data_IF_607450847903
#
_entry.id   IF_607450847903
#
_cell.length_a   1.000
_cell.length_b   1.000
_cell.length_c   1.000
_cell.angle_alpha   90.00
_cell.angle_beta   90.00
_cell.angle_gamma   90.00
#
_symmetry.space_group_name_H-M   'P 1'
#
loop_
_entity.id
_entity.type
_entity.pdbx_description
1 polymer ?
#
# COMPACT_ATOMS: atom_id res chain seq x y z
N UNK A 1 19.12 -32.47 33.61
CA UNK A 1 18.41 -33.34 33.77
C UNK A 1 17.09 -33.92 32.66
N UNK A 2 16.25 -34.41 32.67
CA UNK A 2 14.93 -34.47 31.36
C UNK A 2 14.50 -33.69 31.20
N UNK A 3 14.30 -32.95 32.65
CA UNK A 3 13.68 -31.76 32.63
C UNK A 3 14.09 -30.69 32.14
N UNK A 4 15.74 -29.98 31.97
CA UNK A 4 16.32 -29.25 31.41
C UNK A 4 16.26 -29.51 30.05
N UNK A 5 16.88 -30.26 29.65
CA UNK A 5 16.19 -31.03 27.97
C UNK A 5 15.00 -30.47 27.49
N UNK A 6 13.90 -30.77 28.52
CA UNK A 6 12.06 -30.60 27.79
C UNK A 6 12.45 -28.83 27.65
N UNK A 7 12.79 -27.73 28.50
CA UNK A 7 12.85 -26.39 28.81
C UNK A 7 13.77 -26.09 27.88
N UNK A 8 15.00 -26.15 27.69
CA UNK A 8 15.47 -26.28 26.28
C UNK A 8 14.99 -25.63 25.11
N UNK A 9 14.42 -27.27 25.18
CA UNK A 9 13.57 -27.31 23.48
C UNK A 9 12.24 -26.62 23.41
N UNK A 10 11.57 -26.24 24.55
CA UNK A 10 10.80 -25.30 24.58
C UNK A 10 11.20 -24.15 24.87
N UNK A 11 12.09 -23.53 25.21
CA UNK A 11 12.54 -22.20 25.01
C UNK A 11 12.59 -21.89 23.49
N UNK A 12 13.48 -23.12 23.08
CA UNK A 12 13.94 -22.84 21.04
C UNK A 12 12.66 -22.55 20.38
N UNK A 13 11.98 -23.39 21.21
CA UNK A 13 10.38 -23.29 20.03
C UNK A 13 10.11 -21.86 20.14
N UNK A 14 9.65 -21.52 21.37
CA UNK A 14 9.22 -20.05 21.49
C UNK A 14 10.30 -19.36 21.02
N UNK A 15 11.06 -18.99 21.05
CA UNK A 15 12.73 -18.16 20.50
C UNK A 15 12.39 -18.04 18.67
N UNK A 16 11.65 -19.11 18.05
CA UNK A 16 11.36 -19.45 16.93
C UNK A 16 10.02 -18.60 16.38
N UNK A 17 9.17 -19.04 17.36
CA UNK A 17 7.86 -18.69 17.14
C UNK A 17 7.94 -17.06 17.26
N UNK A 18 8.65 -15.95 17.94
CA UNK A 18 8.66 -14.82 18.44
C UNK A 18 9.41 -14.55 17.14
N UNK A 19 10.63 -14.97 16.51
CA UNK A 19 11.15 -14.52 15.49
C UNK A 19 9.93 -14.18 14.56
N UNK A 20 9.22 -15.38 13.92
CA UNK A 20 8.76 -16.04 13.18
C UNK A 20 7.52 -14.26 13.22
N UNK A 21 6.92 -13.95 14.55
CA UNK A 21 6.09 -13.22 14.76
C UNK A 21 6.22 -11.81 14.62
N UNK A 22 7.68 -11.42 14.67
CA UNK A 22 8.31 -10.22 14.49
C UNK A 22 8.72 -10.03 13.09
N UNK A 23 8.78 -10.90 12.37
CA UNK A 23 8.85 -10.71 10.93
C UNK A 23 7.72 -10.40 10.31
N UNK A 24 7.08 -11.10 10.81
CA UNK A 24 5.79 -10.76 10.16
C UNK A 24 4.99 -9.85 10.27
N UNK A 25 5.35 -9.06 11.58
CA UNK A 25 4.95 -7.88 12.16
C UNK A 25 5.75 -6.43 11.25
N UNK A 26 6.74 -7.13 10.55
CA UNK A 26 7.15 -5.71 9.67
C UNK A 26 6.53 -6.10 8.33
N UNK A 27 6.45 -4.82 7.88
CA UNK A 27 5.64 -4.59 6.27
C UNK A 27 6.36 -4.67 4.98
N UNK A 28 6.51 -6.03 4.86
CA UNK A 28 7.25 -6.99 3.91
C UNK A 28 6.51 -8.26 3.34
N UNK A 29 6.34 -8.41 2.38
CA UNK A 29 6.22 -9.22 1.79
C UNK A 29 6.16 -10.29 2.20
N UNK A 30 5.21 -11.01 2.64
CA UNK A 30 5.60 -12.66 3.53
C UNK A 30 5.56 -13.55 2.91
N UNK A 31 6.69 -14.91 3.30
CA UNK A 31 7.31 -15.44 2.43
C UNK A 31 6.23 -16.85 3.26
N UNK A 32 6.71 -17.97 2.58
CA UNK A 32 5.58 -19.07 2.53
C UNK A 32 6.58 -19.86 3.81
N UNK A 33 7.24 -19.94 4.07
CA UNK A 33 7.86 -20.51 5.49
C UNK A 33 6.93 -20.01 6.83
N UNK A 34 7.22 -18.53 7.00
CA UNK A 34 6.61 -17.51 8.07
C UNK A 34 5.08 -17.76 7.80
N UNK A 35 4.91 -17.94 6.27
CA UNK A 35 3.05 -18.43 6.60
C UNK A 35 2.78 -19.49 7.44
N UNK A 36 3.75 -21.02 7.17
CA UNK A 36 3.31 -22.13 7.76
C UNK A 36 3.72 -22.23 9.48
N UNK A 37 4.45 -21.50 9.18
CA UNK A 37 5.45 -20.82 11.19
C UNK A 37 4.06 -20.02 11.97
N UNK A 38 3.44 -19.39 11.29
CA UNK A 38 2.29 -18.30 12.06
C UNK A 38 0.86 -19.90 11.91
N UNK A 39 0.84 -20.69 11.80
CA UNK A 39 -0.29 -21.53 11.20
C UNK A 39 0.36 -22.79 12.55
N UNK A 40 1.43 -23.16 12.65
CA UNK A 40 2.09 -23.66 13.97
C UNK A 40 1.87 -22.94 15.24
N UNK A 41 1.83 -21.87 14.90
CA UNK A 41 1.91 -20.87 16.39
C UNK A 41 0.32 -20.75 16.76
N UNK A 42 -0.51 -20.49 15.89
CA UNK A 42 -1.92 -20.79 15.61
C UNK A 42 -2.40 -21.81 16.40
N UNK A 43 -2.00 -23.18 16.11
CA UNK A 43 -2.57 -24.29 16.95
C UNK A 43 -1.70 -24.92 18.30
N UNK A 44 -0.80 -23.73 18.16
CA UNK A 44 0.12 -24.30 19.65
C UNK A 44 -0.89 -23.66 20.66
N UNK A 45 -0.99 -24.51 21.82
CA UNK A 45 -1.50 -24.33 23.13
C UNK A 45 -0.62 -24.36 24.37
N UNK A 46 -0.33 -23.11 25.25
CA UNK A 46 0.54 -23.74 26.15
C UNK A 46 -0.43 -23.74 27.48
N UNK A 47 0.54 -25.19 27.87
CA UNK A 47 -0.71 -25.34 29.09
C UNK A 47 -0.64 -24.44 30.08
N UNK A 48 -1.27 -23.68 30.95
CA UNK A 48 -1.26 -23.07 32.19
C UNK A 48 -2.02 -24.16 33.20
N UNK A 49 -1.81 -23.45 34.78
CA UNK A 49 -2.26 -24.27 35.83
C UNK A 49 -4.30 -24.49 35.57
N UNK A 50 -4.77 -23.65 34.85
CA UNK A 50 -6.56 -23.02 35.11
C UNK A 50 -6.34 -23.28 33.66
N UNK A 51 -5.77 -23.39 32.61
CA UNK A 51 -6.38 -22.89 31.23
C UNK A 51 -5.63 -23.07 29.73
N UNK A 52 -5.91 -23.99 28.79
CA UNK A 52 -4.94 -23.45 27.72
C UNK A 52 -4.70 -22.33 27.01
N UNK A 53 -3.78 -21.43 26.71
CA UNK A 53 -3.35 -20.15 26.66
C UNK A 53 -2.98 -20.33 24.51
N UNK A 54 -3.01 -19.60 23.82
CA UNK A 54 -3.03 -19.61 22.31
C UNK A 54 -2.03 -18.76 22.39
N UNK A 55 -0.60 -18.65 21.87
CA UNK A 55 -0.05 -17.40 21.45
C UNK A 55 -0.48 -16.43 20.59
N UNK A 56 -0.93 -16.45 20.03
CA UNK A 56 -2.08 -15.27 19.29
C UNK A 56 -3.32 -15.82 19.11
N UNK A 57 -3.87 -14.64 19.37
CA UNK A 57 -5.45 -14.75 18.98
C UNK A 57 -5.53 -14.81 17.23
N UNK A 58 -7.05 -15.27 16.88
CA UNK A 58 -7.40 -15.27 15.65
C UNK A 58 -7.16 -14.21 15.01
N UNK A 59 -7.25 -13.00 15.71
CA UNK A 59 -7.70 -11.28 15.10
C UNK A 59 -5.53 -10.96 14.57
N UNK A 60 -5.05 -11.68 15.51
CA UNK A 60 -3.26 -11.71 15.16
C UNK A 60 -3.16 -11.68 14.36
N UNK A 61 -3.56 -13.05 14.36
CA UNK A 61 -3.43 -13.99 12.68
C UNK A 61 -3.94 -13.53 11.50
N UNK A 62 -4.95 -13.00 11.53
CA UNK A 62 -5.45 -12.12 9.84
C UNK A 62 -4.25 -11.24 10.04
N UNK A 63 -4.00 -10.45 10.99
CA UNK A 63 -3.30 -9.05 10.72
C UNK A 63 -2.04 -9.28 10.21
N UNK A 64 -1.48 -10.21 10.72
CA UNK A 64 0.04 -10.96 10.59
C UNK A 64 -0.06 -11.76 9.38
N UNK A 65 -0.96 -12.40 8.62
CA UNK A 65 -1.24 -12.83 7.65
C UNK A 65 -1.22 -11.81 6.45
N UNK A 66 -1.23 -10.67 6.56
CA UNK A 66 -1.47 -9.79 5.22
C UNK A 66 -0.08 -10.11 4.54
N UNK A 67 -0.40 -10.15 3.04
CA UNK A 67 0.71 -10.39 2.06
C UNK A 67 1.66 -9.50 1.49
N UNK A 68 0.80 -8.06 1.86
CA UNK A 68 1.28 -6.91 0.92
C UNK A 68 0.41 -5.64 1.74
N UNK A 69 1.31 -5.14 2.22
CA UNK A 69 1.20 -3.95 2.72
C UNK A 69 0.95 -3.97 3.96
N UNK A 70 0.50 -2.86 5.00
CA UNK A 70 0.08 -2.95 6.46
C UNK A 70 -1.56 -2.93 6.87
N UNK A 71 -2.49 -3.01 5.98
CA UNK A 71 -3.77 -2.54 5.84
C UNK A 71 -4.36 -4.04 5.49
N UNK A 72 -5.45 -4.07 6.84
CA UNK A 72 -6.26 -5.07 7.05
C UNK A 72 -7.23 -5.04 5.82
N UNK A 73 -8.08 -5.92 5.24
CA UNK A 73 -9.38 -5.46 4.45
C UNK A 73 -10.25 -4.68 4.96
N UNK A 74 -10.68 -4.83 5.65
CA UNK A 74 -11.61 -3.82 6.41
C UNK A 74 -10.75 -1.75 6.48
N UNK A 75 -9.54 -1.93 6.78
CA UNK A 75 -9.12 -0.18 6.34
C UNK A 75 -8.65 -0.15 5.42
N UNK A 76 -7.69 -1.08 4.33
CA UNK A 76 -8.43 -1.15 3.26
C UNK A 76 -9.51 -0.21 2.63
N UNK A 77 -10.77 -0.61 2.87
CA UNK A 77 -12.22 -0.56 2.65
C UNK A 77 -12.07 1.27 2.99
N UNK A 78 -12.56 1.37 4.02
CA UNK A 78 -12.71 2.47 5.27
C UNK A 78 -11.01 3.46 3.84
N UNK A 79 -9.95 3.32 3.87
CA UNK A 79 -9.35 4.29 3.04
C UNK A 79 -9.77 4.27 1.42
N UNK A 80 -10.11 3.47 0.93
CA UNK A 80 -11.04 3.48 -0.26
C UNK A 80 -11.90 4.36 -0.40
N UNK A 81 -12.32 4.22 0.76
CA UNK A 81 -13.58 5.60 0.97
C UNK A 81 -13.75 6.54 0.56
N UNK A 82 -12.72 7.27 0.37
CA UNK A 82 -12.21 8.30 0.50
C UNK A 82 -12.51 8.97 -0.80
N UNK A 83 -12.85 8.44 -1.94
CA UNK A 83 -12.55 8.61 -3.49
C UNK A 83 -14.43 8.93 -3.45
N UNK A 84 -15.03 8.16 -2.56
CA UNK A 84 -17.05 8.11 -2.93
C UNK A 84 -16.86 9.58 -1.61
N UNK A 85 -16.13 9.99 -1.04
CA UNK A 85 -16.80 10.90 -0.12
C UNK A 85 -16.14 11.74 -0.92
N UNK A 86 -15.13 12.38 -1.81
CA UNK A 86 -14.63 13.06 -2.60
C UNK A 86 -15.48 13.38 -3.46
N UNK A 87 -16.15 12.70 -3.90
CA UNK A 87 -17.13 13.04 -5.01
C UNK A 87 -18.38 13.45 -4.40
N UNK A 88 -19.01 12.83 -3.55
CA UNK A 88 -20.24 13.23 -2.49
C UNK A 88 -19.88 14.78 -2.37
N UNK A 89 -18.62 14.91 -1.95
CA UNK A 89 -18.25 16.37 -1.43
C UNK A 89 -18.68 17.32 -2.99
N UNK A 90 -17.74 17.06 -4.15
CA UNK A 90 -18.19 17.25 -5.22
C UNK A 90 -19.45 17.86 -5.64
N UNK A 91 -20.46 16.60 -5.71
CA UNK A 91 -21.83 16.75 -6.25
C UNK A 91 -22.49 18.17 -5.83
N UNK A 92 -22.18 18.38 -4.35
CA UNK A 92 -23.03 19.36 -3.79
C UNK A 92 -22.11 20.93 -4.12
N UNK A 93 -21.67 20.80 -5.42
CA UNK A 93 -21.21 21.99 -5.99
C UNK A 93 -21.97 22.22 -6.95
N UNK A 94 -22.02 23.61 -7.20
CA UNK A 94 -23.61 23.83 -8.26
C UNK A 94 -22.34 24.16 -9.87
N UNK A 95 -22.04 23.48 -10.40
CA UNK A 95 -20.84 23.25 -11.14
C UNK A 95 -21.64 23.73 -12.55
N UNK A 96 -21.02 24.44 -13.42
CA UNK A 96 -21.24 24.95 -14.77
C UNK A 96 -21.59 23.54 -15.79
N UNK A 97 -22.03 23.99 -16.90
CA UNK A 97 -22.66 22.58 -18.00
C UNK A 97 -20.90 21.90 -18.14
N UNK A 98 -20.23 22.78 -18.30
CA UNK A 98 -18.89 22.55 -18.71
C UNK A 98 -17.95 22.06 -17.67
N UNK A 99 -18.24 22.02 -16.14
CA UNK A 99 -17.30 20.83 -15.53
C UNK A 99 -18.35 20.14 -14.51
N UNK A 100 -19.20 20.04 -14.96
CA UNK A 100 -20.24 18.92 -14.48
C UNK A 100 -19.46 17.68 -14.16
N UNK A 101 -18.50 16.68 -15.10
CA UNK A 101 -18.20 15.56 -14.93
C UNK A 101 -17.23 15.73 -13.78
N UNK A 102 -16.85 16.86 -13.34
CA UNK A 102 -15.77 16.99 -12.45
C UNK A 102 -15.37 15.93 -11.36
N UNK A 103 -16.93 15.64 -10.57
CA UNK A 103 -16.93 15.23 -9.42
C UNK A 103 -16.81 13.13 -10.18
N UNK A 104 -17.05 12.67 -11.17
CA UNK A 104 -17.00 11.55 -11.62
C UNK A 104 -15.26 11.76 -12.14
N UNK A 105 -14.82 12.58 -12.53
CA UNK A 105 -13.72 12.27 -13.09
C UNK A 105 -12.49 12.08 -11.87
N UNK A 106 -13.11 13.12 -10.94
CA UNK A 106 -12.10 12.58 -9.39
C UNK A 106 -12.69 11.35 -8.53
N UNK A 107 -13.80 11.06 -8.76
CA UNK A 107 -13.91 9.86 -8.31
C UNK A 107 -13.74 8.86 -9.48
N UNK A 108 -12.65 8.37 -10.32
CA UNK A 108 -12.38 7.48 -10.98
C UNK A 108 -10.64 7.46 -11.31
N UNK A 109 -10.08 8.00 -10.30
CA UNK A 109 -8.86 8.29 -10.34
C UNK A 109 -7.96 7.15 -9.85
N UNK A 110 -8.98 5.96 -9.16
CA UNK A 110 -7.98 5.01 -8.87
C UNK A 110 -8.60 3.78 -9.45
N UNK A 111 -9.26 3.85 -11.17
CA UNK A 111 -9.66 2.91 -12.03
C UNK A 111 -8.36 2.44 -12.60
N UNK A 112 -8.31 1.19 -12.79
CA UNK A 112 -7.15 0.84 -13.77
C UNK A 112 -7.60 0.38 -15.09
N UNK A 113 -6.74 0.25 -16.11
CA UNK A 113 -7.61 -0.34 -17.53
C UNK A 113 -8.27 -1.46 -17.48
N UNK A 114 -7.78 -2.68 -16.56
CA UNK A 114 -8.37 -3.91 -16.33
C UNK A 114 -9.27 -4.06 -16.11
N UNK A 115 -9.99 -3.14 -14.93
CA UNK A 115 -10.75 -3.12 -14.24
C UNK A 115 -10.89 -3.79 -12.29
N UNK A 116 -9.05 -3.81 -12.35
CA UNK A 116 -8.45 -3.94 -10.86
C UNK A 116 -8.82 -2.83 -10.04
N UNK A 117 -9.43 -1.68 -10.60
CA UNK A 117 -9.41 0.08 -9.51
C UNK A 117 -10.14 -0.15 -8.69
N UNK A 118 -10.48 0.57 -8.18
CA UNK A 118 -11.50 1.27 -7.35
C UNK A 118 -12.17 2.73 -7.56
N UNK A 119 -13.48 3.01 -7.64
CA UNK A 119 -14.35 2.21 -6.82
C UNK A 119 -15.53 1.56 -7.33
N UNK A 120 -15.33 2.08 -9.05
CA UNK A 120 -16.49 1.54 -9.48
C UNK A 120 -16.07 -0.01 -10.28
N UNK A 121 -14.92 0.13 -10.57
CA UNK A 121 -14.14 -1.38 -11.29
C UNK A 121 -14.31 -1.02 -13.19
N UNK A 122 -14.41 0.11 -13.42
CA UNK A 122 -14.18 0.29 -14.62
C UNK A 122 -13.09 -0.67 -15.40
N UNK A 123 -13.72 -0.35 -16.65
CA UNK A 123 -13.00 -0.99 -17.68
C UNK A 123 -11.81 0.46 -18.50
N UNK A 124 -11.31 0.31 -19.41
CA UNK A 124 -10.17 1.37 -20.26
C UNK A 124 -11.68 2.08 -21.07
N UNK A 125 -12.48 1.80 -21.41
CA UNK A 125 -13.24 2.38 -22.46
C UNK A 125 -14.10 3.34 -21.38
N UNK A 126 -14.68 2.79 -20.55
CA UNK A 126 -15.58 3.47 -19.10
C UNK A 126 -14.90 4.95 -18.48
N UNK A 127 -13.73 4.71 -17.68
CA UNK A 127 -12.21 5.36 -17.55
C UNK A 127 -12.58 6.71 -18.40
N UNK A 128 -12.80 8.13 -17.63
CA UNK A 128 -12.48 9.20 -18.18
C UNK A 128 -11.32 9.92 -18.89
N UNK A 129 -10.73 9.83 -20.10
CA UNK A 129 -9.25 10.66 -20.03
C UNK A 129 -8.63 11.23 -19.15
N UNK A 130 -9.29 12.38 -18.64
CA UNK A 130 -9.02 13.16 -17.48
C UNK A 130 -8.38 12.39 -16.11
N UNK A 131 -9.14 11.28 -15.48
CA UNK A 131 -9.31 10.50 -14.40
C UNK A 131 -8.04 9.49 -14.40
N UNK A 132 -7.55 9.23 -16.20
CA UNK A 132 -6.35 8.49 -16.53
C UNK A 132 -5.32 9.21 -16.32
N UNK A 133 -5.16 10.45 -16.76
CA UNK A 133 -4.17 11.50 -16.54
C UNK A 133 -3.53 11.76 -15.01
N UNK A 134 -4.74 11.86 -14.13
CA UNK A 134 -4.77 12.05 -13.05
C UNK A 134 -4.32 10.49 -12.23
N UNK A 135 -4.54 9.18 -12.82
CA UNK A 135 -4.13 8.14 -11.86
C UNK A 135 -2.11 8.42 -12.40
N UNK A 136 -1.79 8.62 -13.30
CA UNK A 136 -0.70 8.39 -13.83
C UNK A 136 0.15 9.67 -12.44
N UNK A 137 -0.50 11.04 -13.18
CA UNK A 137 -0.33 11.95 -12.14
C UNK A 137 0.05 11.63 -10.46
N UNK A 138 -1.01 10.86 -9.88
CA UNK A 138 -0.73 10.23 -8.46
C UNK A 138 0.11 9.52 -8.25
N UNK A 139 0.43 8.57 -8.64
CA UNK A 139 1.18 7.61 -8.66
C UNK A 139 2.36 7.97 -8.89
N UNK A 140 3.07 8.92 -9.68
CA UNK A 140 4.02 9.52 -9.68
C UNK A 140 4.41 10.51 -8.27
N UNK A 141 3.07 11.31 -7.94
CA UNK A 141 3.59 12.16 -6.82
C UNK A 141 3.46 10.59 -5.37
N UNK A 142 2.64 10.19 -5.54
CA UNK A 142 2.93 9.29 -4.26
C UNK A 142 4.21 8.66 -4.04
N UNK A 143 5.00 8.35 -4.88
CA UNK A 143 6.53 7.36 -4.97
C UNK A 143 7.14 8.59 -4.73
N UNK A 144 7.32 9.69 -5.28
CA UNK A 144 8.61 11.05 -5.31
C UNK A 144 8.17 11.63 -4.11
N UNK A 145 6.81 11.87 -3.45
CA UNK A 145 7.11 12.66 -2.09
C UNK A 145 7.79 12.43 -0.80
N UNK A 146 8.41 13.44 -0.55
CA UNK A 146 10.08 13.33 0.43
C UNK A 146 9.05 13.75 1.70
N UNK A 147 7.66 14.06 1.73
CA UNK A 147 6.90 14.51 3.32
C UNK A 147 6.42 12.91 4.33
N UNK A 148 6.76 11.89 3.45
CA UNK A 148 6.02 10.90 4.21
C UNK A 148 7.10 10.24 5.07
N UNK A 149 6.46 10.39 6.40
CA UNK A 149 7.53 9.68 7.63
C UNK A 149 8.18 8.28 7.42
N UNK A 150 7.36 7.64 6.80
CA UNK A 150 7.51 6.35 6.61
C UNK A 150 8.04 5.80 5.67
N UNK A 151 8.67 6.19 4.46
CA UNK A 151 9.19 5.67 3.09
C UNK A 151 10.51 7.44 2.50
N UNK A 152 11.47 6.98 2.06
CA UNK A 152 12.10 7.84 1.52
C UNK A 152 11.66 7.76 0.31
N UNK A 153 11.68 9.08 -0.29
CA UNK A 153 10.88 9.76 -1.56
C UNK A 153 12.02 8.29 -2.76
N UNK A 154 11.72 7.97 -3.47
CA UNK A 154 11.95 7.33 -4.65
C UNK A 154 12.92 8.50 -5.44
N UNK A 155 13.63 7.89 -6.40
CA UNK A 155 14.65 8.87 -7.45
C UNK A 155 13.60 8.58 -8.45
N UNK A 156 13.26 10.30 -9.18
CA UNK A 156 12.48 10.08 -10.92
C UNK A 156 12.96 8.89 -11.23
N UNK A 157 13.76 8.53 -12.16
CA UNK A 157 13.98 7.33 -12.78
C UNK A 157 13.31 5.83 -11.95
N UNK A 158 13.25 5.65 -10.69
CA UNK A 158 12.64 4.39 -10.31
C UNK A 158 11.04 5.01 -10.38
N UNK A 159 10.69 5.75 -10.10
CA UNK A 159 9.19 6.45 -10.07
C UNK A 159 8.67 6.01 -11.69
N UNK A 160 9.59 6.69 -12.97
CA UNK A 160 9.34 5.96 -14.06
C UNK A 160 9.44 4.50 -14.17
N UNK A 161 9.71 3.94 -13.99
CA UNK A 161 10.54 2.44 -14.17
C UNK A 161 8.88 1.67 -13.69
N UNK A 162 7.98 2.20 -12.39
CA UNK A 162 7.09 1.88 -12.08
C UNK A 162 6.02 2.29 -12.71
N UNK A 163 5.77 3.14 -12.89
CA UNK A 163 5.01 3.48 -13.84
C UNK A 163 4.97 3.16 -15.45
N UNK A 164 5.84 2.36 -16.01
CA UNK A 164 6.26 1.78 -17.61
C UNK A 164 5.80 0.59 -16.96
N UNK A 165 6.31 -0.07 -16.21
CA UNK A 165 5.97 -1.72 -15.79
C UNK A 165 4.29 -1.51 -15.69
N UNK A 166 3.91 -1.20 -14.64
CA UNK A 166 2.09 -0.71 -14.52
C UNK A 166 1.52 -0.83 -16.08
N UNK A 167 2.17 0.39 -16.73
CA UNK A 167 1.22 0.23 -18.05
C UNK A 167 1.55 -0.78 -18.92
N UNK A 168 3.07 -1.32 -18.72
CA UNK A 168 3.26 -2.80 -19.65
C UNK A 168 2.70 -3.87 -18.77
N UNK A 169 1.77 -3.54 -17.48
CA UNK A 169 1.35 -4.54 -16.93
C UNK A 169 -0.81 -4.56 -18.10
N UNK A 170 -0.57 -3.31 -18.73
CA UNK A 170 -2.15 -3.18 -18.99
C UNK A 170 -2.72 -2.31 -18.01
N UNK A 171 -2.68 -1.86 -17.02
CA UNK A 171 -2.98 -0.97 -15.84
C UNK A 171 -2.96 0.93 -16.05
N UNK A 172 -2.22 1.49 -16.60
CA UNK A 172 -1.91 2.67 -17.35
C UNK A 172 -2.21 2.51 -18.68
N UNK A 173 -2.82 3.49 -19.42
CA UNK A 173 -2.85 4.11 -20.18
C UNK A 173 -1.30 4.49 -21.03
N UNK A 174 -0.69 3.85 -22.04
CA UNK A 174 0.56 3.76 -22.55
C UNK A 174 0.96 5.30 -23.36
N UNK A 175 0.05 5.41 -24.32
CA UNK A 175 -0.09 7.26 -24.78
C UNK A 175 -0.01 8.16 -23.83
N UNK A 176 -1.13 8.44 -22.80
CA UNK A 176 -0.81 9.27 -21.97
C UNK A 176 0.14 9.10 -21.17
N UNK A 177 0.87 7.76 -20.86
CA UNK A 177 2.27 7.93 -19.88
C UNK A 177 3.61 8.56 -21.13
N UNK A 178 3.30 7.87 -22.31
CA UNK A 178 3.77 8.62 -23.20
C UNK A 178 4.06 10.08 -23.08
N UNK A 179 3.28 10.39 -23.10
CA UNK A 179 3.08 12.34 -23.12
C UNK A 179 3.53 12.73 -21.91
N UNK A 180 3.21 12.48 -20.59
CA UNK A 180 3.82 12.43 -19.35
C UNK A 180 5.25 12.84 -19.67
N UNK A 181 6.06 11.26 -19.94
CA UNK A 181 7.90 11.29 -19.73
C UNK A 181 7.71 12.32 -21.29
N UNK A 182 7.52 12.75 -22.66
CA UNK A 182 8.07 13.45 -23.36
C UNK A 182 8.11 14.85 -23.38
N UNK A 183 6.93 15.19 -22.25
CA UNK A 183 6.63 16.61 -22.48
C UNK A 183 7.70 16.28 -21.02
N UNK A 184 8.25 15.88 -19.85
CA UNK A 184 9.07 15.66 -18.96
C UNK A 184 8.75 16.25 -17.58
N UNK A 185 7.30 16.23 -17.29
CA UNK A 185 6.89 16.79 -16.51
C UNK A 185 7.13 17.02 -15.05
N UNK A 186 7.72 15.76 -14.84
CA UNK A 186 8.84 15.68 -13.75
C UNK A 186 9.86 16.66 -12.97
N UNK A 187 10.56 16.67 -14.37
CA UNK A 187 11.20 18.12 -14.43
C UNK A 187 11.06 19.50 -13.55
N UNK A 188 9.39 19.68 -14.08
CA UNK A 188 8.50 20.68 -13.90
C UNK A 188 8.14 20.57 -12.41
N UNK A 189 8.17 19.75 -12.06
CA UNK A 189 7.07 19.44 -10.51
C UNK A 189 8.54 19.52 -9.77
N UNK A 190 10.02 18.98 -9.96
CA UNK A 190 10.94 18.84 -8.99
C UNK A 190 11.69 20.20 -8.33
N UNK A 191 11.11 21.30 -9.68
CA UNK A 191 11.87 23.01 -9.55
C UNK A 191 10.36 23.78 -8.68
N UNK A 192 9.65 23.12 -8.06
CA UNK A 192 8.54 23.36 -7.08
C UNK A 192 8.41 23.31 -5.75
N UNK A 193 9.18 24.46 -4.74
CA UNK A 193 8.67 24.43 -3.52
C UNK A 193 7.67 24.97 -3.45
N UNK A 194 6.39 24.12 -3.28
CA UNK A 194 5.75 23.98 -2.21
C UNK A 194 5.66 24.34 -1.09
N UNK A 195 5.32 25.82 -1.19
CA UNK A 195 5.36 27.13 0.27
C UNK A 195 4.00 26.63 1.19
N UNK A 196 5.19 25.94 2.10
CA UNK A 196 4.23 24.71 3.36
C UNK A 196 3.29 25.96 3.85
N UNK A 197 2.09 25.88 3.68
CA UNK A 197 0.77 26.68 4.23
C UNK A 197 0.50 26.19 5.64
N UNK A 198 1.18 27.28 6.96
CA UNK A 198 1.04 27.17 8.04
C UNK A 198 -0.50 26.04 8.44
N UNK A 199 0.78 25.28 9.59
CA UNK A 199 0.35 24.56 10.62
C UNK A 199 -1.63 24.06 10.48
N UNK A 200 -1.20 22.80 9.69
CA UNK A 200 -2.66 21.34 9.79
C UNK A 200 -1.36 19.91 10.05
N UNK A 201 -0.61 20.41 11.08
CA UNK A 201 0.40 19.04 11.36
C UNK A 201 -0.35 18.17 12.39
N UNK A 202 -1.27 17.45 11.57
CA UNK A 202 -1.83 15.91 12.59
C UNK A 202 -2.45 15.10 11.63
N UNK A 203 -2.59 15.10 10.25
CA UNK A 203 -2.84 13.92 9.29
C UNK A 203 -1.78 13.69 8.14
N UNK A 204 -0.73 12.69 8.73
CA UNK A 204 0.40 12.77 7.30
C UNK A 204 -0.01 11.39 6.71
N UNK A 205 -1.22 10.92 6.92
CA UNK A 205 -1.42 9.74 5.99
C UNK A 205 -2.35 10.15 4.72
N UNK A 206 -1.48 10.01 3.71
CA UNK A 206 -2.10 9.96 2.27
C UNK A 206 -2.89 8.96 2.30
N UNK A 207 -4.26 9.04 2.27
CA UNK A 207 -4.92 7.67 2.35
C UNK A 207 -4.47 6.73 0.62
N UNK A 208 -4.17 6.89 -0.01
CA UNK A 208 -3.42 6.25 -1.45
C UNK A 208 -2.13 5.86 -1.66
N UNK A 209 -1.40 5.47 -0.15
CA UNK A 209 -0.18 4.98 0.06
C UNK A 209 0.04 3.46 -0.91
N UNK A 210 0.51 3.55 -1.76
CA UNK A 210 1.19 1.88 -2.67
C UNK A 210 1.90 1.97 -2.13
N UNK A 211 2.38 0.75 -1.58
CA UNK A 211 3.35 0.09 -0.65
C UNK A 211 3.98 -0.79 -1.81
N UNK A 212 4.93 -0.19 -2.70
CA UNK A 212 6.10 -0.18 -3.79
C UNK A 212 6.95 -0.80 -3.18
N UNK A 213 7.32 -2.34 -2.66
CA UNK A 213 8.71 -2.44 -2.18
C UNK A 213 9.55 -2.65 -3.16
N UNK A 214 10.42 -2.44 -3.35
CA UNK A 214 11.77 -2.86 -4.25
C UNK A 214 12.46 -3.37 -3.32
N UNK A 215 12.97 -4.64 -4.13
CA UNK A 215 14.02 -5.49 -3.32
C UNK A 215 15.43 -4.93 -3.34
N UNK A 216 15.49 -4.84 -2.16
CA UNK A 216 16.80 -4.37 -1.41
C UNK A 216 17.78 -5.40 -1.57
N UNK A 217 18.85 -5.66 -2.76
CA UNK A 217 19.50 -6.38 -3.12
C UNK A 217 20.93 -6.29 -1.69
N UNK A 218 20.92 -6.80 -0.79
CA UNK A 218 22.03 -6.32 0.07
C UNK A 218 22.91 -7.80 -0.26
N UNK A 219 23.80 -7.17 -1.08
CA UNK A 219 25.29 -7.41 -1.33
C UNK A 219 26.47 -7.16 0.17
N UNK A 220 26.35 -8.47 0.85
CA UNK A 220 27.19 -8.52 1.82
C UNK A 220 28.60 -8.42 0.87
N UNK A 221 29.47 -7.49 1.44
CA UNK A 221 30.43 -7.18 1.12
C UNK A 221 31.23 -7.77 2.39
N UNK A 222 32.69 -8.38 2.74
CA UNK A 222 33.33 -8.82 3.64
C UNK A 222 34.31 -7.32 4.05
#
# INVERSE_FOLDING_TARGET
>A
TEIDRQLTSDATMLEQFYSAIAEANEPTMMNQDNQEMLERINTYRMQSQSDDIAIITSKELELLSISRGSLSPSERLEIESHVVHTQTFLEHIPWTKKFSNIPSIAAAHHEKLDGSGYHYGMTEHEIPVRSKIMTICDIYDAVTASDRPYKPAMSTEQALDILVEESGRGLLDEELLKVFIDAKIFQIIGTREYQNTQEFSNFHHHPCDYDLHVEHDHRHEE
#
